data_IF_355985887863
#
_entry.id   IF_355985887863
#
_cell.length_a   1.000
_cell.length_b   1.000
_cell.length_c   1.000
_cell.angle_alpha   90.00
_cell.angle_beta   90.00
_cell.angle_gamma   90.00
#
_symmetry.space_group_name_H-M   'P 1'
#
loop_
_entity.id
_entity.type
_entity.pdbx_description
1 polymer ?
#
# COMPACT_ATOMS: atom_id res chain seq x y z
N UNK A 1 27.38 -6.36 -4.35
CA UNK A 1 25.45 -6.30 -3.50
C UNK A 1 25.67 -5.06 -2.96
N UNK A 2 24.69 -4.17 -3.15
CA UNK A 2 23.96 -3.20 -2.31
C UNK A 2 22.94 -3.62 -1.38
N UNK A 3 22.95 -3.63 -0.55
CA UNK A 3 21.75 -3.89 0.27
C UNK A 3 20.81 -2.69 0.55
N UNK A 4 19.63 -3.49 -0.08
CA UNK A 4 18.29 -2.86 0.06
C UNK A 4 18.10 -2.36 1.59
N UNK A 5 17.96 -1.02 1.71
CA UNK A 5 17.55 -0.51 2.99
C UNK A 5 15.86 -0.78 2.73
N UNK A 6 15.17 -2.28 3.32
CA UNK A 6 13.78 -1.96 3.67
C UNK A 6 13.14 -1.03 4.70
N UNK A 7 12.63 -0.27 4.97
CA UNK A 7 11.77 0.55 6.03
C UNK A 7 10.55 -0.46 6.19
N UNK A 8 10.19 -1.07 7.40
CA UNK A 8 8.98 -1.82 7.80
C UNK A 8 7.82 -0.83 8.63
N UNK A 9 6.62 -0.42 8.09
CA UNK A 9 5.75 -0.01 8.47
C UNK A 9 4.42 -0.63 9.47
N UNK A 10 4.47 -0.65 10.50
CA UNK A 10 3.01 -1.10 11.44
C UNK A 10 2.20 -0.25 10.52
N UNK A 11 0.97 -1.56 10.27
CA UNK A 11 -0.68 -0.61 10.03
C UNK A 11 -0.86 0.17 11.41
N UNK A 12 -0.86 1.44 11.00
CA UNK A 12 -1.14 2.63 11.74
C UNK A 12 -3.14 3.09 11.72
N UNK A 13 -3.35 3.81 12.09
CA UNK A 13 -4.79 4.50 11.58
C UNK A 13 -5.07 5.03 10.08
N UNK A 14 -5.98 4.30 9.29
CA UNK A 14 -6.06 4.88 8.29
C UNK A 14 -5.10 5.33 6.75
N UNK A 15 -5.36 6.99 7.62
CA UNK A 15 -5.39 7.99 6.98
C UNK A 15 -3.19 8.00 7.35
N UNK A 16 -2.59 7.19 8.60
CA UNK A 16 -1.36 7.39 8.66
C UNK A 16 -0.16 6.28 7.77
N UNK A 17 -1.24 4.68 7.41
CA UNK A 17 -0.56 4.34 6.55
C UNK A 17 -0.68 5.19 5.05
N UNK A 18 -1.96 5.53 4.70
CA UNK A 18 -2.06 6.34 3.31
C UNK A 18 -1.19 7.37 3.27
N UNK A 19 -0.70 8.58 4.21
CA UNK A 19 -0.07 8.86 4.04
C UNK A 19 1.81 8.69 4.07
N UNK A 20 1.75 7.63 4.47
CA UNK A 20 3.18 6.99 4.27
C UNK A 20 3.43 6.69 2.61
N UNK A 21 2.47 5.89 2.60
CA UNK A 21 2.09 5.44 1.46
C UNK A 21 2.70 6.62 0.24
N UNK A 22 1.63 7.78 0.55
CA UNK A 22 1.69 8.84 -0.50
C UNK A 22 3.71 9.31 -0.45
N UNK A 23 4.10 9.58 0.43
CA UNK A 23 5.08 10.02 1.14
C UNK A 23 6.16 9.40 0.41
N UNK A 24 6.27 8.05 0.18
CA UNK A 24 6.88 6.67 -0.38
C UNK A 24 7.36 6.64 -2.34
N UNK A 25 5.75 6.96 -2.22
CA UNK A 25 5.36 7.19 -3.94
C UNK A 25 6.21 9.11 -4.55
N UNK A 26 5.85 9.48 -3.57
CA UNK A 26 6.15 10.68 -4.20
C UNK A 26 8.14 10.90 -4.20
N UNK A 27 8.85 10.22 -3.43
CA UNK A 27 9.89 9.93 -3.42
C UNK A 27 10.69 9.02 -4.34
N UNK A 28 9.55 8.17 -5.55
CA UNK A 28 9.79 7.06 -5.91
C UNK A 28 10.59 5.72 -5.43
N UNK A 29 9.79 5.88 -4.31
CA UNK A 29 10.39 4.64 -3.23
C UNK A 29 9.04 3.16 -3.89
N UNK A 30 9.54 2.20 -4.07
CA UNK A 30 8.20 1.08 -4.83
C UNK A 30 8.02 0.84 -3.11
N UNK A 31 6.85 0.81 -2.57
CA UNK A 31 5.84 0.14 -1.19
C UNK A 31 5.02 -1.51 -1.82
N UNK A 32 5.41 -2.21 -1.21
CA UNK A 32 4.92 -3.46 -0.65
C UNK A 32 4.11 -3.61 0.40
N UNK A 33 2.43 -4.05 -0.09
CA UNK A 33 1.84 -4.10 1.76
C UNK A 33 1.79 -5.30 1.54
N UNK A 34 1.60 -5.51 2.97
CA UNK A 34 1.40 -7.10 3.79
C UNK A 34 -0.20 -7.04 4.37
N UNK A 35 -0.89 -7.85 4.25
CA UNK A 35 -2.38 -7.82 4.73
C UNK A 35 -2.46 -9.28 4.96
N UNK A 36 -3.63 -9.56 6.20
CA UNK A 36 -4.30 -10.51 6.29
C UNK A 36 -5.29 -11.16 5.33
N UNK A 37 -5.64 -12.08 4.57
CA UNK A 37 -6.43 -12.57 3.64
C UNK A 37 -6.72 -13.97 3.94
N UNK A 38 -6.58 -14.25 5.35
CA UNK A 38 -6.62 -15.91 5.82
C UNK A 38 -5.02 -16.71 5.44
N UNK A 39 -4.27 -15.44 5.85
CA UNK A 39 -3.04 -16.05 5.10
C UNK A 39 -1.73 -14.71 4.91
N UNK A 40 -0.90 -14.73 4.76
CA UNK A 40 0.20 -13.50 4.17
C UNK A 40 0.14 -13.57 2.60
N UNK A 41 -0.62 -12.25 2.48
CA UNK A 41 -0.54 -11.69 1.26
C UNK A 41 0.01 -10.44 1.13
N UNK A 42 0.81 -10.03 -0.76
CA UNK A 42 1.40 -9.38 -0.74
C UNK A 42 0.61 -8.08 -2.11
N UNK A 43 0.89 -7.23 -1.95
CA UNK A 43 0.51 -6.11 -3.05
C UNK A 43 1.04 -5.11 -3.28
N UNK A 44 0.96 -4.34 -4.28
CA UNK A 44 2.28 -3.91 -4.49
C UNK A 44 1.49 -2.28 -4.60
N UNK A 45 2.20 -1.22 -4.21
CA UNK A 45 1.38 0.14 -4.10
C UNK A 45 1.92 0.50 -5.71
N UNK A 46 0.56 1.02 -6.69
CA UNK A 46 1.02 1.76 -7.85
C UNK A 46 0.95 3.03 -8.34
N UNK A 47 -0.13 4.06 -7.16
CA UNK A 47 -0.23 5.34 -7.18
C UNK A 47 -1.29 5.60 -6.38
N UNK A 48 -1.30 7.27 -6.21
CA UNK A 48 -2.59 7.09 -5.42
C UNK A 48 -2.85 8.62 -5.76
N UNK A 49 -4.34 9.13 -6.06
CA UNK A 49 -5.16 9.95 -6.58
C UNK A 49 -6.08 10.39 -5.44
N UNK A 50 -6.00 11.95 -5.07
CA UNK A 50 -6.27 12.69 -3.96
C UNK A 50 -7.83 13.71 -5.13
N UNK A 51 -8.73 13.52 -3.60
CA UNK A 51 -10.16 13.68 -4.93
C UNK A 51 -10.11 15.40 -4.60
N UNK A 52 -10.72 15.95 -4.98
CA UNK A 52 -10.78 17.73 -4.86
C UNK A 52 -11.63 17.95 -3.60
N UNK A 53 -11.97 16.89 -2.72
CA UNK A 53 -12.79 17.16 -1.26
C UNK A 53 -12.07 16.59 -0.85
N UNK A 54 -10.29 16.44 -0.91
CA UNK A 54 -9.20 15.66 -0.04
C UNK A 54 -9.42 14.27 0.03
N UNK A 55 -10.13 13.88 -0.56
CA UNK A 55 -10.43 12.30 -0.24
C UNK A 55 -8.76 11.09 -0.59
N UNK A 56 -8.37 10.17 -0.33
CA UNK A 56 -7.12 9.52 -0.64
C UNK A 56 -7.42 8.13 -1.04
N UNK A 57 -7.30 7.92 -2.89
CA UNK A 57 -7.33 6.95 -3.50
C UNK A 57 -6.56 6.18 -3.28
N UNK A 58 -5.88 5.28 -3.37
CA UNK A 58 -4.53 4.48 -3.40
C UNK A 58 -4.65 2.88 -4.61
N UNK A 59 -3.96 3.19 -5.46
CA UNK A 59 -4.38 1.90 -6.07
C UNK A 59 -3.34 0.89 -5.77
N UNK A 60 -3.18 -0.02 -6.19
CA UNK A 60 -2.59 -1.53 -5.69
C UNK A 60 -3.02 -2.16 -7.30
N UNK A 61 -1.75 -3.27 -7.21
CA UNK A 61 -1.92 -3.89 -7.81
C UNK A 61 -1.15 -5.48 -7.41
N UNK A 62 -2.37 -6.00 -7.05
CA UNK A 62 -2.37 -7.47 -6.48
C UNK A 62 -2.48 -8.58 -7.50
N UNK A 63 -1.18 -9.14 -7.29
CA UNK A 63 -1.14 -10.62 -7.98
C UNK A 63 -1.92 -11.60 -8.32
N UNK A 64 -2.85 -11.42 -7.72
CA UNK A 64 -3.81 -12.92 -7.41
C UNK A 64 -5.14 -11.91 -8.05
N UNK A 65 -5.58 -10.61 -8.06
CA UNK A 65 -6.63 -9.92 -8.30
C UNK A 65 -6.93 -9.97 -10.08
N UNK A 66 -7.70 -10.05 -10.32
CA UNK A 66 -8.07 -9.51 -11.58
C UNK A 66 -7.78 -8.07 -12.21
N UNK A 67 -7.18 -8.34 -12.99
CA UNK A 67 -6.09 -7.04 -13.42
C UNK A 67 -7.24 -5.44 -13.83
N UNK A 68 -7.22 -5.02 -13.20
CA UNK A 68 -7.97 -3.12 -13.14
C UNK A 68 -8.10 -2.50 -12.40
N UNK A 69 -8.38 -2.56 -11.15
CA UNK A 69 -8.88 -1.29 -10.60
C UNK A 69 -9.10 -1.75 -8.95
N UNK A 70 -8.00 -2.39 -8.90
CA UNK A 70 -8.24 -2.60 -7.49
C UNK A 70 -7.58 -1.18 -6.26
N UNK A 71 -8.16 -1.49 -5.27
CA UNK A 71 -7.85 0.13 -4.30
C UNK A 71 -7.20 -0.47 -3.12
N UNK A 72 -6.60 -0.06 -2.25
CA UNK A 72 -6.43 -0.24 -1.05
C UNK A 72 -7.64 0.01 -0.16
N UNK A 73 -8.61 0.89 -0.58
CA UNK A 73 -10.19 0.68 0.25
C UNK A 73 -10.96 -0.93 0.30
N UNK A 74 -10.05 -1.49 -0.95
CA UNK A 74 -10.86 -2.56 -1.34
C UNK A 74 -10.67 -3.55 0.10
N UNK A 75 -9.31 -3.90 0.52
CA UNK A 75 -8.71 -4.22 1.01
C UNK A 75 -8.91 -3.86 2.39
N UNK A 76 -9.29 -2.71 2.75
CA UNK A 76 -9.70 -2.06 4.35
C UNK A 76 -11.20 -3.17 4.64
N UNK A 77 -12.17 -3.01 3.62
CA UNK A 77 -13.02 -3.43 3.65
C UNK A 77 -13.21 -5.36 4.16
N UNK A 78 -12.72 -6.00 3.42
CA UNK A 78 -12.50 -7.69 3.73
C UNK A 78 -10.68 -8.18 3.95
N UNK A 79 -10.47 -7.27 4.21
CA UNK A 79 -8.83 -7.02 5.27
C UNK A 79 -8.45 -7.04 6.13
N UNK A 80 -6.96 -7.04 6.89
CA UNK A 80 -6.91 -6.31 7.94
C UNK A 80 -5.33 -6.03 6.83
N UNK A 81 -4.82 -4.40 7.02
CA UNK A 81 -3.30 -4.45 6.65
C UNK A 81 -2.71 -4.42 7.91
N UNK A 82 -2.19 -5.40 7.45
CA UNK A 82 -0.95 -5.68 8.48
C UNK A 82 0.67 -5.12 9.05
N UNK A 83 0.99 -4.64 8.02
CA UNK A 83 2.28 -4.05 7.67
C UNK A 83 2.51 -3.57 5.68
N UNK A 84 3.30 -2.69 5.83
CA UNK A 84 3.85 -2.52 5.03
C UNK A 84 5.69 -2.17 4.60
N UNK A 85 6.07 -2.15 3.41
CA UNK A 85 7.61 -1.90 3.28
C UNK A 85 7.91 -0.79 2.21
N UNK A 86 8.60 0.00 2.51
CA UNK A 86 9.12 0.75 1.80
C UNK A 86 10.66 0.91 1.69
N UNK A 87 10.92 0.44 -0.05
CA UNK A 87 11.98 -0.08 -0.29
C UNK A 87 12.87 1.54 -1.09
N UNK A 88 14.42 1.22 -0.11
CA UNK A 88 15.07 2.28 -0.46
C UNK A 88 16.66 2.20 -0.77
#
# INVERSE_FOLDING_TARGET
>A
MIGKTATAGKSGNRTQTENAMMGAINQNKPVIVRVDKGGSHYFVVCGYYITTEGSVTIYIRDPEGDYGRTTLSDYYRDSSILSFVIIG
#
